data_IF_770312315451
#
_entry.id   IF_770312315451
#
_cell.length_a   1.000
_cell.length_b   1.000
_cell.length_c   1.000
_cell.angle_alpha   90.00
_cell.angle_beta   90.00
_cell.angle_gamma   90.00
#
_symmetry.space_group_name_H-M   'P 1'
#
loop_
_entity.id
_entity.type
_entity.pdbx_description
1 polymer ?
#
# COMPACT_ATOMS: atom_id res chain seq x y z
N UNK A 1 -8.62 -47.72 -4.93
CA UNK A 1 -8.99 -46.89 -4.18
C UNK A 1 -7.94 -45.58 -4.19
N UNK A 2 -8.49 -44.41 -4.66
CA UNK A 2 -8.04 -43.40 -4.74
C UNK A 2 -8.06 -42.96 -2.89
N UNK A 3 -6.88 -42.31 -2.86
CA UNK A 3 -6.74 -41.62 -1.57
C UNK A 3 -7.55 -40.06 -1.90
N UNK A 4 -7.93 -39.99 -0.58
CA UNK A 4 -8.60 -38.56 -0.32
C UNK A 4 -7.66 -37.53 -0.65
N UNK A 5 -7.15 -36.84 -1.65
CA UNK A 5 -6.62 -36.02 -1.83
C UNK A 5 -7.05 -34.73 -1.11
N UNK A 6 -6.44 -34.16 -0.17
CA UNK A 6 -6.77 -33.23 0.73
C UNK A 6 -6.49 -31.27 -0.15
N UNK A 7 -5.55 -31.85 -0.67
CA UNK A 7 -5.41 -30.66 -1.49
C UNK A 7 -6.19 -29.84 -1.86
N UNK A 8 -7.15 -30.49 -3.16
CA UNK A 8 -8.53 -29.29 -3.47
C UNK A 8 -9.36 -28.79 -2.15
N UNK A 9 -9.46 -29.21 -0.77
CA UNK A 9 -10.08 -28.77 -0.20
C UNK A 9 -9.17 -27.72 0.62
N UNK A 10 -8.02 -27.64 1.15
CA UNK A 10 -6.87 -26.76 0.96
C UNK A 10 -7.03 -25.63 0.59
N UNK A 11 -6.95 -25.95 -0.68
CA UNK A 11 -6.80 -24.88 -1.39
C UNK A 11 -8.22 -24.55 -1.86
N UNK A 12 -9.35 -24.11 -1.46
CA UNK A 12 -10.65 -24.05 -1.05
C UNK A 12 -10.64 -23.01 -0.16
N UNK A 13 -10.13 -23.73 1.02
CA UNK A 13 -10.07 -22.53 2.41
C UNK A 13 -9.00 -21.82 2.13
N UNK A 14 -7.91 -21.55 1.59
CA UNK A 14 -7.30 -20.79 1.13
C UNK A 14 -7.63 -19.68 0.20
N UNK A 15 -8.81 -19.84 -0.96
CA UNK A 15 -8.82 -18.59 -1.43
C UNK A 15 -10.36 -18.06 -0.87
N UNK A 16 -10.63 -18.50 0.57
CA UNK A 16 -11.43 -17.49 1.77
C UNK A 16 -10.67 -16.57 2.07
N UNK A 17 -9.99 -16.83 2.30
CA UNK A 17 -8.62 -15.66 3.12
C UNK A 17 -8.41 -14.70 2.44
N UNK A 18 -8.19 -14.89 1.01
CA UNK A 18 -7.83 -13.63 -0.36
C UNK A 18 -9.36 -13.05 -0.75
N UNK A 19 -10.50 -13.84 -0.95
CA UNK A 19 -11.67 -13.54 -0.79
C UNK A 19 -11.95 -12.37 0.55
N UNK A 20 -12.07 -12.87 2.05
CA UNK A 20 -11.99 -12.08 2.89
C UNK A 20 -11.09 -11.10 3.04
N UNK A 21 -9.94 -10.70 2.84
CA UNK A 21 -9.07 -9.79 2.64
C UNK A 21 -9.81 -8.70 1.48
N UNK A 22 -9.86 -9.11 0.15
CA UNK A 22 -10.09 -8.31 -0.74
C UNK A 22 -11.41 -7.64 -0.20
N UNK A 23 -12.51 -7.84 0.66
CA UNK A 23 -13.76 -7.45 0.89
C UNK A 23 -12.94 -6.70 1.96
N UNK A 24 -12.34 -6.91 3.15
CA UNK A 24 -11.65 -6.33 4.03
C UNK A 24 -11.03 -4.39 3.65
N UNK A 25 -10.51 -5.01 2.24
CA UNK A 25 -9.86 -3.74 2.04
C UNK A 25 -10.32 -2.79 0.82
N UNK A 26 -11.76 -3.64 0.16
CA UNK A 26 -12.49 -2.63 -0.18
C UNK A 26 -13.88 -2.53 0.81
N UNK A 27 -13.30 -2.46 1.91
CA UNK A 27 -14.87 -2.16 2.69
C UNK A 27 -15.25 -0.45 2.39
N UNK A 28 -16.94 -0.54 2.94
CA UNK A 28 -17.59 0.88 2.10
C UNK A 28 -17.13 1.54 3.55
N UNK A 29 -17.05 1.23 4.61
CA UNK A 29 -16.66 2.37 5.95
C UNK A 29 -16.19 1.27 6.96
N UNK A 30 -15.22 2.16 7.94
CA UNK A 30 -14.52 1.19 8.80
C UNK A 30 -14.93 0.65 9.74
N UNK A 31 -16.40 0.78 10.11
CA UNK A 31 -17.69 0.05 10.80
C UNK A 31 -17.74 -1.54 10.27
N UNK A 32 -17.51 -1.59 8.88
CA UNK A 32 -17.87 -2.56 8.27
C UNK A 32 -17.32 -3.89 8.98
N UNK A 33 -18.16 -4.79 9.37
CA UNK A 33 -17.84 -6.35 10.12
C UNK A 33 -17.70 -7.39 8.83
N UNK A 34 -16.44 -8.04 9.66
CA UNK A 34 -16.42 -9.25 8.63
C UNK A 34 -16.42 -10.68 9.14
N UNK A 35 -16.86 -11.70 8.62
CA UNK A 35 -16.96 -13.10 8.85
C UNK A 35 -16.59 -13.78 8.10
N UNK A 36 -15.65 -14.62 8.29
CA UNK A 36 -14.99 -16.15 8.24
C UNK A 36 -15.53 -17.15 8.60
N UNK A 37 -15.80 -18.04 7.66
CA UNK A 37 -16.24 -19.70 8.00
C UNK A 37 -17.33 -19.36 9.28
N UNK A 38 -18.46 -18.39 9.09
CA UNK A 38 -19.59 -17.88 10.05
C UNK A 38 -20.58 -18.56 9.52
N UNK A 39 -21.47 -18.01 8.65
CA UNK A 39 -22.82 -18.64 8.35
C UNK A 39 -22.60 -19.11 6.70
N UNK A 40 -21.25 -18.02 6.00
CA UNK A 40 -20.96 -18.11 4.97
C UNK A 40 -19.27 -18.28 5.43
N UNK A 41 -19.14 -18.96 3.83
CA UNK A 41 -17.50 -18.74 3.89
C UNK A 41 -17.00 -17.47 4.25
N UNK A 42 -17.73 -16.08 3.66
CA UNK A 42 -16.91 -15.30 3.98
C UNK A 42 -18.91 -14.08 4.16
N UNK A 43 -18.69 -13.16 5.39
CA UNK A 43 -19.84 -12.75 5.40
C UNK A 43 -19.46 -11.12 5.47
N UNK A 44 -19.96 -10.17 5.40
CA UNK A 44 -19.65 -8.69 5.30
C UNK A 44 -21.13 -7.84 5.95
N UNK A 45 -20.80 -7.34 6.86
CA UNK A 45 -22.13 -6.63 7.41
C UNK A 45 -21.65 -4.73 7.22
N UNK A 46 -22.32 -4.49 6.91
CA UNK A 46 -22.31 -2.97 6.84
C UNK A 46 -23.49 -1.73 6.78
N UNK A 47 -23.73 -1.17 7.40
CA UNK A 47 -24.79 -0.09 8.04
C UNK A 47 -24.92 1.06 6.64
N UNK A 48 -26.20 0.70 6.49
CA UNK A 48 -26.80 1.37 5.31
C UNK A 48 -27.92 2.82 5.79
N UNK A 49 -28.42 3.69 5.46
CA UNK A 49 -29.26 4.42 5.49
C UNK A 49 -30.45 4.11 6.36
N UNK A 50 -31.19 2.80 5.70
CA UNK A 50 -32.40 2.61 6.79
C UNK A 50 -31.97 1.17 7.39
N UNK A 51 -30.62 1.27 7.68
CA UNK A 51 -30.48 0.50 9.05
C UNK A 51 -28.92 -0.90 8.38
N UNK A 52 -28.65 -1.81 8.36
CA UNK A 52 -27.84 -2.70 8.14
C UNK A 52 -27.96 -3.71 6.72
N UNK A 53 -27.19 -3.87 6.02
CA UNK A 53 -26.90 -4.85 4.87
C UNK A 53 -26.07 -5.26 5.28
N UNK A 54 -26.22 -6.67 4.68
CA UNK A 54 -25.25 -8.47 4.73
C UNK A 54 -25.19 -8.81 3.57
N UNK A 55 -24.00 -8.98 3.54
CA UNK A 55 -23.15 -9.72 1.76
C UNK A 55 -23.29 -11.00 2.19
N UNK A 56 -23.73 -12.24 1.96
CA UNK A 56 -23.63 -13.51 2.27
C UNK A 56 -22.10 -14.23 0.83
N UNK A 57 -21.13 -14.51 1.13
CA UNK A 57 -20.50 -14.89 -0.01
C UNK A 57 -20.17 -16.27 -0.50
N UNK A 58 -20.60 -17.35 -0.82
CA UNK A 58 -19.74 -18.21 -1.46
C UNK A 58 -18.78 -18.83 -1.81
N UNK A 59 -17.88 -19.02 -1.77
CA UNK A 59 -16.29 -19.51 -2.76
C UNK A 59 -16.34 -20.70 -3.16
N UNK A 60 -16.62 -20.83 -4.24
CA UNK A 60 -16.20 -22.35 -4.90
C UNK A 60 -15.43 -22.50 -6.06
N UNK A 61 -13.84 -23.11 -5.43
CA UNK A 61 -12.87 -23.09 -6.26
C UNK A 61 -12.81 -24.52 -6.69
N UNK A 62 -12.65 -24.46 -8.12
CA UNK A 62 -12.26 -25.63 -8.64
C UNK A 62 -10.95 -25.47 -9.29
N UNK A 63 -9.91 -26.74 -8.89
CA UNK A 63 -8.44 -27.47 -9.06
C UNK A 63 -8.33 -28.18 -9.78
N UNK A 64 -9.86 -28.26 -10.69
CA UNK A 64 -10.01 -29.34 -11.93
C UNK A 64 -9.98 -28.84 -12.88
N UNK A 65 -9.37 -28.45 -14.66
CA UNK A 65 -9.93 -27.35 -15.01
C UNK A 65 -10.93 -27.76 -15.97
N UNK A 66 -11.37 -29.01 -16.02
CA UNK A 66 -12.62 -29.58 -16.58
C UNK A 66 -14.08 -29.27 -15.69
N UNK A 67 -14.14 -29.20 -14.29
CA UNK A 67 -14.60 -29.05 -13.44
C UNK A 67 -15.32 -28.09 -13.06
N UNK A 68 -16.45 -27.67 -13.36
CA UNK A 68 -17.62 -26.79 -12.84
C UNK A 68 -18.43 -26.78 -11.93
N UNK A 69 -17.74 -25.81 -10.62
CA UNK A 69 -18.24 -26.45 -9.33
C UNK A 69 -19.95 -25.70 -9.58
N UNK A 70 -20.27 -25.23 -10.18
CA UNK A 70 -21.48 -24.78 -10.63
C UNK A 70 -22.20 -24.83 -11.84
N UNK A 71 -21.98 -26.24 -12.10
CA UNK A 71 -22.95 -27.14 -13.52
C UNK A 71 -24.21 -26.88 -12.89
N UNK A 72 -25.15 -26.85 -13.72
CA UNK A 72 -26.64 -26.97 -13.43
C UNK A 72 -27.11 -27.75 -12.77
N UNK A 73 -26.59 -28.95 -12.12
CA UNK A 73 -26.82 -30.31 -11.43
C UNK A 73 -25.85 -30.66 -10.55
N UNK A 74 -25.28 -29.30 -9.69
CA UNK A 74 -23.89 -29.72 -9.57
C UNK A 74 -23.92 -29.50 -7.69
N UNK A 75 -23.53 -30.60 -6.78
CA UNK A 75 -24.42 -30.61 -5.80
C UNK A 75 -23.80 -29.08 -4.70
N UNK A 76 -23.09 -28.49 -5.24
CA UNK A 76 -22.42 -27.16 -4.40
C UNK A 76 -23.25 -25.91 -4.69
N UNK A 77 -23.75 -25.73 -6.12
CA UNK A 77 -24.96 -24.78 -6.20
C UNK A 77 -26.00 -25.10 -5.71
N UNK A 78 -26.60 -25.94 -5.51
CA UNK A 78 -27.72 -26.56 -4.77
C UNK A 78 -27.77 -26.64 -3.26
N UNK A 79 -26.38 -27.06 -2.56
CA UNK A 79 -26.39 -26.95 -1.76
C UNK A 79 -26.24 -25.26 -0.86
N UNK A 80 -25.47 -24.70 -2.03
CA UNK A 80 -25.63 -23.28 -1.47
C UNK A 80 -26.50 -22.51 -1.69
N UNK A 81 -27.59 -22.32 -2.56
CA UNK A 81 -29.01 -22.12 -2.45
C UNK A 81 -29.56 -22.99 -1.36
N UNK A 82 -29.84 -23.97 -0.89
CA UNK A 82 -30.16 -24.37 0.44
C UNK A 82 -29.75 -23.69 1.84
N UNK A 83 -28.75 -23.70 1.74
CA UNK A 83 -28.20 -22.97 2.84
C UNK A 83 -28.99 -21.27 2.63
N UNK A 84 -28.73 -20.77 1.90
CA UNK A 84 -29.23 -19.40 1.72
C UNK A 84 -30.71 -19.24 2.22
N UNK A 85 -31.33 -20.43 1.58
CA UNK A 85 -32.96 -20.39 1.64
C UNK A 85 -33.54 -21.03 3.64
N UNK A 86 -32.51 -21.75 4.16
CA UNK A 86 -32.46 -22.53 5.12
C UNK A 86 -32.46 -20.84 6.12
N UNK A 87 -31.54 -20.21 6.24
CA UNK A 87 -30.96 -18.83 7.02
C UNK A 87 -31.90 -17.65 6.59
N UNK A 88 -32.63 -17.39 5.89
CA UNK A 88 -33.61 -16.10 4.78
C UNK A 88 -34.05 -15.82 5.55
N UNK A 89 -35.14 -16.79 6.46
CA UNK A 89 -36.16 -15.80 7.43
C UNK A 89 -35.67 -15.13 8.51
N UNK A 90 -34.64 -15.64 8.90
CA UNK A 90 -33.62 -15.06 9.91
C UNK A 90 -33.34 -13.85 9.60
N UNK A 91 -32.32 -13.77 8.20
CA UNK A 91 -31.44 -12.84 7.63
C UNK A 91 -32.83 -11.65 7.49
N UNK A 92 -33.59 -11.75 7.19
CA UNK A 92 -34.42 -10.49 6.61
C UNK A 92 -34.84 -9.66 8.13
N UNK A 93 -34.84 -10.94 9.16
CA UNK A 93 -35.28 -9.79 10.71
C UNK A 93 -33.96 -8.78 10.95
N UNK A 94 -33.15 -9.51 10.60
CA UNK A 94 -31.59 -8.79 11.46
C UNK A 94 -31.13 -7.74 10.47
N UNK A 95 -31.36 -7.93 9.26
CA UNK A 95 -30.95 -7.34 8.24
C UNK A 95 -32.18 -6.13 6.90
N UNK A 96 -31.95 -5.71 6.81
CA UNK A 96 -32.94 -4.69 5.79
C UNK A 96 -32.49 -5.19 4.91
N UNK A 97 -31.27 -4.78 4.17
CA UNK A 97 -30.70 -5.47 2.67
C UNK A 97 -29.95 -6.54 2.68
N UNK A 98 -30.11 -7.37 2.10
CA UNK A 98 -29.41 -8.97 1.70
C UNK A 98 -28.84 -8.78 0.38
N UNK A 99 -27.48 -9.38 0.25
CA UNK A 99 -26.96 -10.16 -1.13
C UNK A 99 -26.21 -11.16 -0.85
N UNK A 100 -26.91 -11.98 -1.68
CA UNK A 100 -25.85 -13.24 -1.68
C UNK A 100 -24.99 -13.45 -3.10
N UNK A 101 -23.92 -13.67 -2.50
CA UNK A 101 -22.64 -13.18 -4.22
C UNK A 101 -22.10 -15.07 -3.66
N UNK A 102 -22.12 -15.11 -5.11
CA UNK A 102 -21.51 -16.72 -5.87
C UNK A 102 -20.45 -16.33 -6.27
N UNK A 103 -19.13 -16.96 -6.06
CA UNK A 103 -17.72 -16.60 -6.23
C UNK A 103 -17.26 -17.87 -7.09
N UNK A 104 -16.66 -17.49 -8.40
CA UNK A 104 -16.05 -19.06 -8.72
C UNK A 104 -15.11 -18.87 -9.83
N UNK A 105 -13.76 -19.52 -9.61
CA UNK A 105 -12.77 -19.18 -10.60
C UNK A 105 -12.70 -19.86 -12.02
N UNK A 106 -13.77 -20.38 -12.30
CA UNK A 106 -14.47 -20.61 -13.96
C UNK A 106 -15.47 -19.87 -14.19
N UNK A 107 -15.05 -19.41 -15.60
CA UNK A 107 -16.10 -18.80 -16.59
C UNK A 107 -17.18 -19.59 -16.64
N UNK A 108 -18.77 -19.28 -16.18
CA UNK A 108 -19.83 -19.75 -16.38
C UNK A 108 -20.62 -19.84 -18.10
N UNK A 109 -21.01 -20.83 -19.00
CA UNK A 109 -21.49 -20.46 -19.92
C UNK A 109 -22.87 -19.41 -19.53
N UNK A 110 -23.25 -18.66 -20.93
CA UNK A 110 -24.64 -18.29 -20.50
C UNK A 110 -25.82 -18.96 -21.22
N UNK A 111 -26.54 -19.00 -20.39
CA UNK A 111 -27.92 -19.92 -20.03
C UNK A 111 -27.66 -21.05 -19.34
N UNK A 112 -26.90 -21.25 -19.15
CA UNK A 112 -26.69 -22.10 -17.83
C UNK A 112 -27.85 -21.59 -16.76
N UNK A 113 -28.28 -22.51 -16.08
CA UNK A 113 -28.98 -22.27 -14.66
C UNK A 113 -28.65 -20.97 -13.95
N UNK A 114 -27.27 -21.53 -13.55
CA UNK A 114 -26.66 -20.53 -12.68
C UNK A 114 -26.65 -19.23 -13.20
N UNK A 115 -25.95 -18.74 -14.36
CA UNK A 115 -25.97 -17.65 -14.92
C UNK A 115 -27.81 -17.38 -14.97
N UNK A 116 -28.56 -18.25 -15.33
CA UNK A 116 -30.04 -17.45 -15.11
C UNK A 116 -30.50 -17.23 -14.14
N UNK A 117 -30.02 -17.21 -12.79
CA UNK A 117 -30.24 -17.11 -11.93
C UNK A 117 -29.57 -15.48 -11.40
N UNK A 118 -28.49 -15.73 -12.00
CA UNK A 118 -27.67 -14.30 -11.64
C UNK A 118 -28.13 -12.95 -12.87
N UNK A 119 -28.40 -13.75 -13.45
CA UNK A 119 -29.08 -12.11 -14.71
C UNK A 119 -30.37 -11.82 -14.79
N UNK A 120 -31.20 -12.66 -13.63
CA UNK A 120 -32.47 -12.72 -13.58
C UNK A 120 -32.98 -10.97 -12.85
N UNK A 121 -32.54 -9.53 -14.29
CA UNK A 121 -32.64 -8.25 -13.67
C UNK A 121 -33.85 -7.77 -13.32
N UNK A 122 -35.61 -8.44 -13.95
CA UNK A 122 -36.52 -7.77 -13.96
C UNK A 122 -37.31 -8.90 -13.60
N UNK A 123 -38.47 -8.76 -13.51
CA UNK A 123 -39.68 -9.26 -12.52
C UNK A 123 -40.09 -10.59 -13.28
N UNK A 124 -40.29 -10.33 -14.62
CA UNK A 124 -40.24 -11.75 -15.82
C UNK A 124 -39.13 -12.20 -15.51
N UNK A 125 -37.83 -11.86 -15.75
CA UNK A 125 -36.82 -12.59 -15.65
C UNK A 125 -36.65 -13.67 -14.22
N UNK A 126 -36.96 -13.00 -13.38
CA UNK A 126 -36.86 -13.60 -11.70
C UNK A 126 -37.77 -14.80 -11.82
N UNK A 127 -39.09 -15.10 -12.06
CA UNK A 127 -40.84 -15.58 -12.50
C UNK A 127 -40.16 -16.86 -13.53
N UNK A 128 -39.42 -16.27 -14.83
CA UNK A 128 -38.47 -17.23 -15.77
C UNK A 128 -37.32 -18.25 -14.83
N UNK A 129 -36.57 -17.88 -14.27
CA UNK A 129 -35.56 -18.68 -13.73
C UNK A 129 -36.35 -19.05 -12.28
N UNK A 130 -37.19 -19.00 -11.58
CA UNK A 130 -37.76 -19.81 -10.44
C UNK A 130 -38.46 -20.86 -11.44
N UNK A 131 -39.64 -20.83 -12.35
CA UNK A 131 -39.39 -21.93 -13.36
C UNK A 131 -38.78 -22.65 -14.01
N UNK A 132 -37.45 -22.44 -13.97
CA UNK A 132 -36.43 -22.81 -15.00
C UNK A 132 -35.94 -23.82 -13.47
N UNK A 133 -35.34 -23.31 -12.33
CA UNK A 133 -35.32 -23.98 -11.03
C UNK A 133 -36.06 -24.89 -10.68
N UNK A 134 -37.25 -24.79 -10.85
CA UNK A 134 -38.41 -25.41 -10.27
C UNK A 134 -38.06 -26.90 -11.42
N UNK A 135 -38.16 -27.01 -12.91
CA UNK A 135 -38.01 -27.35 -14.01
C UNK A 135 -36.69 -28.85 -13.52
N UNK A 136 -35.62 -27.64 -13.63
CA UNK A 136 -34.57 -28.55 -13.63
C UNK A 136 -34.24 -29.26 -12.71
N UNK A 137 -34.96 -28.98 -11.02
CA UNK A 137 -34.74 -29.95 -10.02
C UNK A 137 -35.49 -31.17 -10.12
N UNK A 138 -37.28 -30.68 -10.88
CA UNK A 138 -37.40 -32.44 -10.99
C UNK A 138 -36.80 -33.15 -11.62
N UNK A 139 -35.95 -33.10 -13.06
CA UNK A 139 -35.42 -33.82 -13.71
C UNK A 139 -33.93 -34.20 -12.57
N UNK A 140 -33.87 -33.86 -11.84
CA UNK A 140 -32.29 -34.03 -10.66
C UNK A 140 -32.17 -35.88 -10.10
N UNK A 141 -31.89 -36.70 -9.97
CA UNK A 141 -31.36 -37.26 -9.11
C UNK A 141 -30.14 -38.02 -8.37
N UNK A 142 -30.26 -38.39 -7.38
CA UNK A 142 -29.33 -39.16 -6.27
C UNK A 142 -29.06 -38.00 -5.47
N UNK A 143 -28.47 -37.63 -4.13
CA UNK A 143 -27.95 -36.48 -3.42
C UNK A 143 -27.79 -35.21 -4.03
N UNK A 144 -27.31 -35.12 -5.11
CA UNK A 144 -27.88 -33.42 -5.23
C UNK A 144 -29.67 -33.12 -5.65
N UNK A 145 -30.07 -34.59 -5.98
CA UNK A 145 -31.67 -34.16 -6.33
C UNK A 145 -32.71 -34.34 -5.17
N UNK A 146 -31.97 -34.82 -4.44
CA UNK A 146 -32.49 -34.66 -2.90
C UNK A 146 -32.63 -33.33 -2.24
N UNK A 147 -31.32 -32.31 -2.70
CA UNK A 147 -31.06 -31.31 -1.75
C UNK A 147 -31.72 -30.28 -2.43
N UNK A 148 -31.82 -30.65 -4.18
CA UNK A 148 -32.98 -29.77 -4.98
C UNK A 148 -34.21 -29.70 -4.89
N UNK A 149 -34.59 -30.63 -4.21
CA UNK A 149 -35.96 -30.98 -3.71
C UNK A 149 -36.24 -30.22 -2.40
N UNK A 150 -34.95 -30.56 -1.50
CA UNK A 150 -35.33 -29.05 -0.56
C UNK A 150 -35.35 -27.47 -1.12
N UNK A 151 -34.66 -27.19 -1.60
CA UNK A 151 -34.95 -25.72 -2.36
C UNK A 151 -35.86 -25.84 -2.74
N UNK A 152 -36.63 -26.50 -3.67
CA UNK A 152 -37.72 -25.96 -4.66
C UNK A 152 -39.25 -26.43 -3.31
N UNK A 153 -38.76 -26.70 -2.28
CA UNK A 153 -40.06 -26.89 -1.43
C UNK A 153 -40.22 -25.91 -0.71
N UNK A 154 -39.40 -24.41 -0.95
CA UNK A 154 -39.89 -22.97 -0.50
C UNK A 154 -40.36 -22.26 -1.66
N UNK A 155 -40.95 -21.54 -0.94
CA UNK A 155 -42.70 -20.49 -1.88
C UNK A 155 -41.70 -19.88 -2.72
N UNK A 156 -42.50 -19.75 -3.92
CA UNK A 156 -42.16 -19.04 -5.32
C UNK A 156 -41.54 -17.36 -4.67
N UNK A 157 -42.04 -16.48 -3.32
CA UNK A 157 -42.11 -15.69 -2.67
C UNK A 157 -40.51 -15.50 -2.04
N UNK A 158 -40.05 -16.44 -1.58
CA UNK A 158 -38.81 -16.90 -1.18
C UNK A 158 -37.32 -16.88 -2.24
N UNK A 159 -38.25 -17.85 -3.17
CA UNK A 159 -37.33 -18.35 -4.38
C UNK A 159 -36.95 -17.42 -5.26
N UNK A 160 -38.16 -16.17 -5.36
CA UNK A 160 -37.51 -14.77 -6.20
C UNK A 160 -37.04 -14.07 -5.61
N UNK A 161 -37.20 -14.13 -4.38
CA UNK A 161 -36.18 -12.83 -3.39
C UNK A 161 -35.15 -13.62 -3.44
N UNK A 162 -34.67 -14.29 -3.30
CA UNK A 162 -33.28 -15.24 -3.37
C UNK A 162 -32.45 -14.36 -4.60
N UNK A 163 -33.35 -14.96 -6.15
CA UNK A 163 -32.81 -14.68 -6.99
C UNK A 163 -32.68 -12.87 -7.28
N UNK A 164 -33.52 -11.92 -6.72
CA UNK A 164 -33.31 -11.04 -7.07
C UNK A 164 -32.13 -10.28 -6.42
N UNK A 165 -31.81 -10.73 -5.42
CA UNK A 165 -30.52 -10.57 -4.44
C UNK A 165 -29.27 -11.28 -4.51
N UNK A 166 -29.12 -12.16 -5.73
CA UNK A 166 -28.67 -13.22 -5.69
C UNK A 166 -27.52 -12.49 -6.79
N UNK A 167 -25.87 -12.70 -7.04
CA UNK A 167 -25.47 -12.46 -8.30
C UNK A 167 -23.99 -13.43 -8.28
N UNK A 168 -23.81 -13.53 -9.19
CA UNK A 168 -21.99 -14.70 -9.86
C UNK A 168 -20.69 -13.45 -10.14
N UNK A 169 -19.84 -13.62 -9.22
CA UNK A 169 -18.44 -13.20 -9.57
C UNK A 169 -17.85 -14.50 -10.37
N UNK A 170 -17.81 -14.73 -11.98
CA UNK A 170 -17.69 -15.87 -12.54
C UNK A 170 -15.74 -15.37 -13.33
N UNK A 171 -15.06 -16.46 -13.35
CA UNK A 171 -14.07 -16.19 -13.65
C UNK A 171 -12.36 -15.47 -12.75
N UNK A 172 -13.18 -15.77 -11.57
CA UNK A 172 -12.12 -15.06 -10.89
C UNK A 172 -11.20 -15.78 -10.39
N UNK A 173 -10.27 -16.19 -11.32
CA UNK A 173 -8.57 -17.12 -11.46
C UNK A 173 -8.06 -16.39 -9.79
N UNK A 174 -7.77 -17.56 -9.20
CA UNK A 174 -6.95 -17.65 -8.29
C UNK A 174 -5.77 -16.68 -8.40
N UNK A 175 -4.91 -17.15 -9.26
CA UNK A 175 -3.75 -16.58 -9.67
C UNK A 175 -4.10 -14.75 -9.98
N UNK A 176 -5.33 -14.12 -9.83
CA UNK A 176 -5.47 -12.80 -9.95
C UNK A 176 -6.09 -12.53 -8.86
N UNK A 177 -6.07 -13.41 -8.05
CA UNK A 177 -7.08 -12.56 -6.63
C UNK A 177 -5.88 -11.78 -5.80
N UNK A 178 -4.80 -12.71 -5.65
CA UNK A 178 -3.80 -12.14 -5.16
C UNK A 178 -3.69 -10.70 -5.17
N UNK A 179 -3.46 -10.63 -6.69
CA UNK A 179 -3.03 -9.13 -7.55
C UNK A 179 -4.08 -8.06 -7.09
N UNK A 180 -5.33 -8.80 -7.59
CA UNK A 180 -6.82 -7.66 -6.82
C UNK A 180 -6.46 -7.02 -5.25
N UNK A 181 -6.06 -8.37 -4.60
CA UNK A 181 -5.75 -7.79 -3.49
C UNK A 181 -5.11 -6.81 -3.02
N UNK A 182 -3.75 -6.90 -4.07
CA UNK A 182 -2.17 -6.00 -3.56
C UNK A 182 -3.00 -4.67 -4.36
N UNK A 183 -3.57 -4.31 -5.23
CA UNK A 183 -4.01 -3.35 -5.86
C UNK A 183 -5.29 -2.75 -4.92
N UNK A 184 -5.84 -3.29 -4.17
CA UNK A 184 -6.78 -2.44 -2.84
C UNK A 184 -5.91 -2.21 -2.00
N UNK A 185 -4.60 -2.51 -1.73
CA UNK A 185 -3.77 -1.89 -0.85
C UNK A 185 -3.20 -0.63 -0.96
N UNK A 186 -3.17 0.06 -1.79
CA UNK A 186 -2.64 0.93 -2.04
C UNK A 186 -1.43 1.65 -1.42
N UNK A 187 -0.65 0.67 -1.61
CA UNK A 187 1.14 0.95 -1.08
C UNK A 187 1.40 2.08 -1.82
N UNK A 188 2.17 2.90 -1.08
CA UNK A 188 3.03 3.52 -1.72
C UNK A 188 4.13 3.26 -2.56
N UNK A 189 4.69 4.11 -3.87
CA UNK A 189 5.24 3.67 -4.93
C UNK A 189 7.08 2.98 -4.60
N UNK A 190 7.43 3.61 -3.09
CA UNK A 190 8.67 2.36 -2.76
C UNK A 190 8.37 1.14 -2.42
N UNK A 191 6.96 1.02 -1.29
CA UNK A 191 6.06 -0.15 -1.20
C UNK A 191 6.43 -1.27 -2.31
N UNK A 192 6.26 -0.58 -3.53
CA UNK A 192 5.36 -1.57 -4.47
C UNK A 192 6.46 -2.97 -5.06
N UNK A 193 7.69 -2.77 -4.79
CA UNK A 193 8.71 -3.71 -4.62
C UNK A 193 8.81 -5.31 -3.87
N UNK A 194 8.00 -4.60 -2.67
CA UNK A 194 7.64 -5.64 -1.49
C UNK A 194 5.87 -6.45 -1.68
N UNK A 195 4.81 -5.39 -2.35
CA UNK A 195 3.61 -6.18 -2.20
C UNK A 195 3.32 -7.33 -2.28
N UNK A 196 4.06 -8.42 -2.23
CA UNK A 196 3.43 -9.78 -2.40
C UNK A 196 4.09 -10.18 -0.76
N UNK A 197 4.80 -9.66 -0.13
CA UNK A 197 5.50 -10.10 1.23
C UNK A 197 4.48 -9.43 1.58
N UNK A 198 4.30 -7.97 1.72
CA UNK A 198 3.09 -7.09 2.39
C UNK A 198 1.80 -7.94 2.60
N UNK A 199 1.31 -8.79 1.08
CA UNK A 199 0.21 -9.43 1.18
C UNK A 199 0.16 -10.74 1.51
N UNK A 200 1.53 -11.57 1.77
CA UNK A 200 1.44 -12.76 2.44
C UNK A 200 1.75 -12.46 4.52
N UNK A 201 2.22 -11.32 4.58
CA UNK A 201 1.97 -10.92 5.74
C UNK A 201 0.61 -10.68 6.47
N UNK A 202 -0.12 -10.30 5.57
CA UNK A 202 -1.73 -10.01 5.52
C UNK A 202 -2.39 -11.45 5.78
N UNK A 203 -2.44 -12.34 4.32
CA UNK A 203 -2.62 -13.58 4.70
C UNK A 203 -2.83 -14.22 5.81
N UNK A 204 -1.35 -14.62 6.60
CA UNK A 204 -0.52 -15.13 7.23
C UNK A 204 -1.37 -14.40 8.98
N UNK A 205 -1.52 -13.22 8.96
CA UNK A 205 -2.26 -12.33 10.15
C UNK A 205 -3.88 -12.72 10.10
N UNK A 206 -4.43 -12.62 9.23
CA UNK A 206 -5.66 -13.00 8.86
C UNK A 206 -5.76 -14.89 9.51
N UNK A 207 -5.08 -14.94 8.90
CA UNK A 207 -5.39 -16.72 9.30
C UNK A 207 -5.42 -17.32 10.60
N UNK A 208 -4.15 -16.49 11.43
CA UNK A 208 -3.84 -17.14 12.51
C UNK A 208 -4.66 -16.28 13.53
N UNK A 209 -5.21 -15.13 13.38
CA UNK A 209 -6.34 -14.87 13.85
C UNK A 209 -7.66 -15.64 13.82
N UNK A 210 -7.97 -15.61 12.66
CA UNK A 210 -9.19 -16.68 12.57
C UNK A 210 -8.59 -18.13 13.10
N UNK A 211 -7.80 -18.68 13.27
CA UNK A 211 -7.35 -20.25 13.91
C UNK A 211 -7.36 -19.76 15.54
N UNK A 212 -7.33 -18.69 15.93
CA UNK A 212 -7.02 -18.85 17.37
C UNK A 212 -8.46 -18.62 18.15
N UNK A 213 -9.39 -17.97 17.14
CA UNK A 213 -10.80 -18.19 17.56
C UNK A 213 -11.30 -19.03 17.22
N UNK A 214 -11.10 -19.93 16.67
CA UNK A 214 -11.89 -21.61 15.88
C UNK A 214 -11.42 -22.72 17.22
N UNK A 215 -10.22 -22.03 17.14
CA UNK A 215 -9.89 -22.83 18.75
C UNK A 215 -10.31 -22.52 19.77
N UNK A 216 -10.84 -21.91 20.09
CA UNK A 216 -11.42 -21.05 21.49
C UNK A 216 -12.99 -21.70 20.82
N UNK A 217 -13.27 -21.95 20.23
CA UNK A 217 -15.00 -22.62 19.58
C UNK A 217 -15.74 -21.68 18.88
N UNK A 218 -15.26 -20.11 18.77
CA UNK A 218 -16.27 -19.28 18.56
C UNK A 218 -16.13 -18.82 17.02
N UNK A 219 -17.16 -18.05 16.69
CA UNK A 219 -17.19 -17.56 15.29
C UNK A 219 -16.20 -16.12 14.89
N UNK A 220 -15.44 -16.47 13.79
CA UNK A 220 -14.77 -15.21 13.89
C UNK A 220 -15.46 -13.93 13.30
N UNK A 221 -15.08 -12.88 13.78
CA UNK A 221 -15.62 -11.74 13.16
C UNK A 221 -14.32 -10.59 13.29
N UNK A 222 -14.46 -9.89 12.64
CA UNK A 222 -13.13 -8.85 12.75
C UNK A 222 -14.00 -7.39 11.98
N UNK A 223 -13.33 -6.22 11.86
CA UNK A 223 -13.58 -4.98 11.34
C UNK A 223 -12.24 -4.63 10.62
N UNK A 224 -12.16 -3.56 9.55
CA UNK A 224 -11.49 -3.75 8.15
C UNK A 224 -9.78 -2.85 9.32
N UNK A 225 -10.31 -2.39 10.14
CA UNK A 225 -9.01 -1.47 11.18
C UNK A 225 -7.61 -2.19 11.26
N UNK A 226 -7.88 -3.26 11.80
CA UNK A 226 -6.62 -4.05 12.55
C UNK A 226 -5.84 -4.70 11.08
N UNK A 227 -6.44 -4.96 10.02
CA UNK A 227 -5.50 -5.60 8.56
C UNK A 227 -5.13 -3.98 8.08
N UNK A 228 -5.74 -2.70 8.54
CA UNK A 228 -5.00 -1.32 7.64
C UNK A 228 -4.03 -1.14 8.87
N UNK A 229 -3.83 -1.54 10.15
CA UNK A 229 -2.84 -1.07 11.10
C UNK A 229 -1.52 -2.07 10.59
N UNK A 230 -1.80 -3.48 10.62
CA UNK A 230 -0.84 -4.44 9.87
C UNK A 230 -0.65 -4.61 8.59
N UNK A 231 -0.96 -3.75 7.82
CA UNK A 231 -0.65 -3.02 6.26
C UNK A 231 0.31 -2.14 6.57
N UNK A 232 0.08 -0.85 7.20
CA UNK A 232 1.09 0.12 7.71
C UNK A 232 2.18 -0.62 8.62
N UNK A 233 2.20 -1.10 9.44
CA UNK A 233 3.41 -1.94 9.92
C UNK A 233 4.45 -2.75 8.83
N UNK A 234 3.53 -3.57 7.90
CA UNK A 234 4.45 -4.47 7.15
C UNK A 234 4.89 -3.15 6.19
N UNK A 235 3.86 -2.09 5.64
CA UNK A 235 4.90 -1.01 4.82
C UNK A 235 6.16 -0.44 5.63
N UNK A 236 5.87 0.19 6.60
CA UNK A 236 6.92 0.99 7.76
C UNK A 236 8.16 -0.71 7.99
N UNK A 237 7.83 -1.91 8.01
CA UNK A 237 8.78 -2.65 8.53
C UNK A 237 10.34 -2.93 6.97
N UNK A 238 9.16 -2.72 5.76
CA UNK A 238 9.91 -2.98 4.61
C UNK A 238 10.38 -1.74 3.87
N UNK A 239 9.96 -0.54 4.45
CA UNK A 239 10.12 0.82 4.42
C UNK A 239 11.65 1.04 5.16
N UNK A 240 11.34 0.90 6.53
CA UNK A 240 12.70 1.37 7.63
C UNK A 240 13.50 0.12 7.44
N UNK A 241 14.13 -0.91 6.20
CA UNK A 241 15.37 -1.10 5.63
C UNK A 241 15.94 0.38 5.83
N UNK A 242 17.46 0.25 6.09
CA UNK A 242 18.38 1.54 6.08
C UNK A 242 17.72 2.49 5.31
N UNK A 243 17.25 3.68 5.29
CA UNK A 243 16.73 4.85 4.37
C UNK A 243 18.33 5.24 4.89
N UNK A 244 19.19 4.73 3.54
CA UNK A 244 20.35 5.18 3.22
C UNK A 244 20.36 6.63 2.11
N UNK A 245 20.74 7.10 1.94
CA UNK A 245 21.24 8.31 1.00
C UNK A 245 21.20 6.95 -0.64
N UNK A 246 20.78 7.93 -2.01
CA UNK A 246 21.31 6.91 -2.67
C UNK A 246 22.74 7.07 -2.81
N UNK A 247 23.76 6.11 -3.82
CA UNK A 247 24.55 6.16 -4.25
C UNK A 247 24.63 7.35 -5.06
N UNK A 248 25.68 8.16 -5.17
CA UNK A 248 26.35 9.08 -5.91
C UNK A 248 25.10 9.14 -7.33
N UNK A 249 26.07 7.98 -7.87
CA UNK A 249 25.69 7.74 -9.31
C UNK A 249 24.41 7.60 -9.66
N UNK A 250 23.47 7.20 -8.51
CA UNK A 250 21.75 6.94 -8.59
C UNK A 250 21.20 7.88 -8.33
N UNK A 251 21.87 9.16 -7.97
CA UNK A 251 20.96 10.44 -8.05
C UNK A 251 20.75 11.06 -8.93
N UNK A 252 19.72 11.74 -8.95
CA UNK A 252 19.69 13.00 -10.50
C UNK A 252 20.65 14.22 -10.88
N UNK A 253 21.96 14.05 -10.11
CA UNK A 253 22.36 14.77 -10.05
C UNK A 253 23.07 15.95 -11.82
N UNK A 254 23.14 14.80 -12.61
CA UNK A 254 23.25 15.00 -14.47
C UNK A 254 22.26 15.93 -15.09
N UNK A 255 20.74 15.07 -14.48
CA UNK A 255 19.85 15.96 -14.82
C UNK A 255 19.85 17.51 -14.41
N UNK A 256 19.99 17.66 -12.81
CA UNK A 256 19.90 18.97 -12.02
C UNK A 256 21.51 20.10 -12.75
N UNK A 257 22.33 19.30 -13.34
CA UNK A 257 23.53 19.76 -13.45
C UNK A 257 23.30 20.73 -14.89
N UNK A 258 22.80 20.11 -15.78
CA UNK A 258 22.25 20.33 -16.95
C UNK A 258 21.20 21.49 -16.89
N UNK A 259 20.17 21.48 -15.79
CA UNK A 259 19.26 22.75 -15.50
C UNK A 259 19.80 23.69 -15.32
N UNK A 260 21.10 23.69 -14.02
CA UNK A 260 21.28 24.70 -13.36
C UNK A 260 22.73 25.20 -13.66
N UNK A 261 23.12 26.64 -14.13
CA UNK A 261 24.14 27.07 -13.93
C UNK A 261 25.00 27.85 -13.09
N UNK A 262 26.48 26.87 -13.18
CA UNK A 262 27.35 27.09 -12.04
C UNK A 262 27.61 28.71 -11.48
N UNK A 263 27.14 29.26 -12.69
CA UNK A 263 27.56 30.84 -12.39
C UNK A 263 26.26 31.55 -11.86
N UNK A 264 25.18 31.05 -11.61
CA UNK A 264 24.18 31.76 -11.04
C UNK A 264 24.30 31.20 -9.37
N UNK A 265 25.25 30.46 -9.45
CA UNK A 265 25.52 30.16 -7.90
C UNK A 265 26.42 30.76 -6.97
N UNK A 266 25.56 31.63 -5.95
CA UNK A 266 26.33 32.47 -5.07
C UNK A 266 27.76 31.52 -4.03
N UNK A 267 27.20 30.04 -3.89
CA UNK A 267 28.56 29.33 -3.32
C UNK A 267 29.65 29.22 -4.35
N UNK A 268 29.19 29.13 -5.88
CA UNK A 268 30.05 28.73 -6.70
C UNK A 268 31.33 30.19 -6.89
N UNK A 269 30.50 31.38 -6.95
CA UNK A 269 31.06 32.62 -6.44
C UNK A 269 31.96 32.57 -5.48
N UNK A 270 31.80 32.47 -4.42
CA UNK A 270 32.55 32.61 -2.85
C UNK A 270 33.41 31.65 -3.74
N UNK A 271 33.45 30.39 -3.85
CA UNK A 271 34.65 29.66 -4.29
C UNK A 271 35.82 29.64 -5.03
N UNK A 272 35.27 30.63 -6.18
CA UNK A 272 36.12 31.37 -7.09
C UNK A 272 37.14 31.98 -6.57
N UNK A 273 36.35 32.97 -5.46
CA UNK A 273 37.07 33.81 -4.83
C UNK A 273 37.98 33.54 -3.92
N UNK A 274 37.85 32.12 -3.29
CA UNK A 274 39.03 31.69 -2.40
C UNK A 274 39.92 31.15 -3.38
N UNK A 275 39.92 30.95 -4.94
CA UNK A 275 40.83 30.35 -5.58
C UNK A 275 40.78 28.49 -5.72
N UNK A 276 39.25 28.01 -5.51
CA UNK A 276 39.21 26.92 -5.76
C UNK A 276 39.52 26.49 -7.15
N UNK A 277 40.63 25.20 -7.30
CA UNK A 277 40.81 24.63 -8.07
C UNK A 277 39.33 24.10 -9.13
N UNK A 278 39.16 24.63 -10.87
CA UNK A 278 38.15 24.39 -11.56
C UNK A 278 37.79 23.00 -11.47
N UNK A 279 38.06 22.23 -11.51
CA UNK A 279 38.02 20.82 -10.96
C UNK A 279 37.42 20.06 -10.21
N UNK A 280 37.89 20.78 -8.54
CA UNK A 280 37.15 20.55 -7.35
C UNK A 280 36.12 21.03 -7.49
N UNK A 281 35.73 22.37 -7.94
CA UNK A 281 34.43 23.57 -7.84
C UNK A 281 33.40 22.58 -8.66
N UNK A 282 33.81 22.03 -9.94
CA UNK A 282 32.90 21.03 -10.71
C UNK A 282 32.16 20.08 -9.73
N UNK A 283 33.14 19.47 -9.41
CA UNK A 283 33.17 18.18 -8.14
C UNK A 283 31.88 19.19 -7.17
N UNK A 284 31.97 19.98 -6.53
CA UNK A 284 31.63 20.49 -5.29
C UNK A 284 30.04 20.78 -6.12
N UNK A 285 29.95 21.43 -7.63
CA UNK A 285 28.66 21.44 -8.38
C UNK A 285 27.52 20.51 -8.03
N UNK A 286 28.54 19.38 -8.36
CA UNK A 286 27.92 17.75 -8.27
C UNK A 286 27.23 17.25 -7.32
N UNK A 287 28.22 17.43 -6.23
CA UNK A 287 27.46 17.32 -4.78
C UNK A 287 26.54 17.71 -4.45
N UNK A 288 26.38 19.93 -4.79
CA UNK A 288 25.40 20.30 -4.70
C UNK A 288 23.81 19.70 -5.83
N UNK A 289 24.39 19.70 -6.88
CA UNK A 289 23.09 18.99 -7.43
C UNK A 289 22.35 17.61 -7.19
N UNK A 290 23.45 16.61 -6.97
CA UNK A 290 23.09 15.24 -6.11
C UNK A 290 22.57 15.52 -5.00
N UNK A 291 22.47 16.44 -3.98
CA UNK A 291 22.42 16.68 -2.90
C UNK A 291 20.76 17.54 -2.96
N UNK A 292 20.85 17.99 -3.44
CA UNK A 292 19.36 18.53 -3.95
C UNK A 292 18.39 17.67 -4.84
N UNK A 293 18.85 17.22 -6.17
CA UNK A 293 17.56 15.89 -6.09
C UNK A 293 17.26 15.24 -5.06
N UNK A 294 18.57 14.30 -4.06
CA UNK A 294 17.93 13.81 -3.19
C UNK A 294 16.74 14.84 -2.34
N UNK A 295 17.42 15.66 -1.64
CA UNK A 295 16.94 16.42 -1.06
C UNK A 295 15.03 16.39 -1.33
N UNK A 296 15.04 16.78 -2.28
CA UNK A 296 13.31 16.40 -3.20
C UNK A 296 13.04 15.13 -3.29
N UNK A 297 13.75 13.93 -3.42
CA UNK A 297 12.90 12.83 -3.10
C UNK A 297 12.93 12.32 -2.14
N UNK A 298 13.79 13.07 -1.06
CA UNK A 298 13.29 12.91 0.68
C UNK A 298 12.12 13.39 1.18
N UNK A 299 11.95 14.61 0.83
CA UNK A 299 11.12 15.38 0.81
C UNK A 299 9.42 14.74 0.13
N UNK A 300 9.72 14.24 -1.11
CA UNK A 300 8.53 13.74 -1.82
C UNK A 300 8.24 12.38 -1.44
N UNK A 301 9.21 11.54 -0.49
CA UNK A 301 8.31 10.54 0.12
C UNK A 301 7.75 10.60 1.23
N UNK A 302 7.87 11.49 1.74
CA UNK A 302 7.31 12.08 3.21
C UNK A 302 7.68 11.30 4.40
N UNK A 303 8.98 10.51 4.18
CA UNK A 303 9.78 10.07 5.13
C UNK A 303 10.46 10.69 6.13
N UNK A 304 11.10 11.77 5.15
CA UNK A 304 11.75 13.24 5.85
C UNK A 304 10.86 14.45 5.89
N UNK A 305 10.77 15.01 6.82
CA UNK A 305 9.82 16.97 6.68
C UNK A 305 10.87 17.91 6.85
N UNK A 306 10.35 18.91 5.91
CA UNK A 306 11.31 20.14 5.73
C UNK A 306 11.77 20.17 6.89
N UNK A 307 11.21 20.16 7.91
CA UNK A 307 11.92 20.31 9.40
C UNK A 307 12.91 19.78 10.38
N UNK A 308 12.91 18.60 9.32
CA UNK A 308 14.06 17.88 9.72
C UNK A 308 15.32 17.88 8.86
N UNK A 309 15.33 18.65 7.48
CA UNK A 309 16.40 19.34 7.11
C UNK A 309 16.97 20.54 7.49
N UNK A 310 15.64 21.43 8.09
CA UNK A 310 16.30 22.93 8.87
C UNK A 310 16.80 22.48 10.05
N UNK A 311 16.33 21.15 11.35
CA UNK A 311 17.33 20.65 12.06
C UNK A 311 18.86 19.92 11.53
N UNK A 312 18.50 19.45 10.82
CA UNK A 312 20.02 18.88 9.59
C UNK A 312 21.21 20.33 9.61
N UNK A 313 20.35 21.06 8.95
CA UNK A 313 21.24 22.61 8.77
C UNK A 313 22.04 22.96 10.02
N UNK A 314 20.77 23.40 10.48
CA UNK A 314 21.47 24.12 11.98
C UNK A 314 22.40 23.50 12.41
N UNK A 315 22.68 22.01 12.70
CA UNK A 315 23.66 21.29 13.63
C UNK A 315 24.98 21.33 12.67
N UNK A 316 25.33 21.53 10.96
CA UNK A 316 26.16 21.64 10.00
C UNK A 316 26.31 23.10 10.47
N UNK A 317 25.32 24.14 10.55
CA UNK A 317 26.05 25.60 10.99
C UNK A 317 26.46 25.89 12.02
N UNK A 318 26.09 25.11 13.26
CA UNK A 318 27.17 25.29 14.54
C UNK A 318 28.40 24.56 14.16
N UNK A 319 28.64 23.69 13.12
CA UNK A 319 29.89 22.85 12.98
C UNK A 319 30.67 23.66 12.68
N UNK A 320 30.07 24.55 11.75
CA UNK A 320 30.75 25.64 10.50
C UNK A 320 31.50 26.39 11.77
N UNK A 321 30.72 27.34 12.43
CA UNK A 321 30.57 28.33 13.11
C UNK A 321 32.03 27.96 14.19
N UNK A 322 31.98 26.78 14.81
CA UNK A 322 32.63 26.39 15.77
C UNK A 322 34.30 25.97 15.10
N UNK A 323 34.27 25.39 13.76
CA UNK A 323 35.16 25.40 12.66
C UNK A 323 36.18 26.65 13.03
N UNK A 324 35.16 27.92 12.69
CA UNK A 324 35.37 29.32 11.96
C UNK A 324 36.11 29.86 14.06
N UNK A 325 35.12 29.91 14.95
CA UNK A 325 35.54 30.06 16.31
C UNK A 325 37.36 29.71 16.27
N UNK A 326 37.31 28.38 16.42
CA UNK A 326 38.32 27.71 16.27
C UNK A 326 39.74 28.21 15.58
N UNK A 327 39.25 28.46 14.06
CA UNK A 327 40.40 29.13 13.59
C UNK A 327 40.94 30.83 13.66
N UNK A 328 39.77 31.69 14.09
CA UNK A 328 40.23 32.82 14.94
C UNK A 328 41.06 32.79 16.13
N UNK A 329 40.41 31.71 17.43
CA UNK A 329 41.50 31.45 17.98
C UNK A 329 43.27 31.02 17.76
N UNK A 330 43.16 30.13 16.71
CA UNK A 330 44.34 29.95 16.67
C UNK A 330 45.43 31.15 16.16
N UNK A 331 44.73 31.66 15.18
CA UNK A 331 45.16 32.69 14.28
C UNK A 331 45.87 34.18 14.81
N UNK A 332 44.64 34.57 16.41
CA UNK A 332 44.56 35.56 16.07
C UNK A 332 43.72 36.58 15.35
N UNK A 333 43.12 36.54 15.13
CA UNK A 333 42.50 37.71 13.70
C UNK A 333 40.80 36.97 13.89
N UNK A 334 39.90 38.56 13.17
CA UNK A 334 39.01 37.97 13.52
C UNK A 334 38.25 38.61 12.04
N UNK A 335 36.99 37.66 12.19
CA UNK A 335 36.21 37.67 10.67
C UNK A 335 36.64 38.67 9.60
N UNK A 336 36.38 40.05 10.44
CA UNK A 336 36.33 40.99 9.77
C UNK A 336 37.73 41.30 9.14
N UNK A 337 39.27 40.61 9.54
CA UNK A 337 40.30 40.87 8.58
C UNK A 337 40.64 39.73 7.74
N UNK A 338 39.79 38.51 7.74
CA UNK A 338 39.94 37.45 6.95
C UNK A 338 40.45 37.80 5.32
N UNK A 339 41.59 36.57 5.27
CA UNK A 339 41.99 36.80 4.09
C UNK A 339 41.94 35.73 3.27
N UNK A 340 42.39 35.67 1.81
CA UNK A 340 41.54 34.39 1.01
C UNK A 340 42.30 33.01 1.47
N UNK A 341 42.99 33.09 2.52
CA UNK A 341 43.61 31.92 3.12
C UNK A 341 43.11 31.65 4.49
N UNK A 342 42.13 32.62 5.05
CA UNK A 342 41.71 32.19 6.17
C UNK A 342 40.24 31.10 5.98
N UNK A 343 39.78 31.62 4.94
CA UNK A 343 38.49 31.46 4.26
C UNK A 343 38.28 30.00 3.82
N UNK A 344 39.66 30.45 2.91
CA UNK A 344 40.33 28.99 2.69
C UNK A 344 40.22 27.54 3.59
N UNK A 345 41.22 27.67 5.03
CA UNK A 345 41.11 26.76 5.95
C UNK A 345 40.21 26.44 6.22
N UNK A 346 39.67 27.33 6.50
CA UNK A 346 37.53 27.39 6.97
C UNK A 346 36.83 25.96 6.05
N UNK A 347 36.73 26.24 5.32
CA UNK A 347 36.06 25.80 4.08
C UNK A 347 36.86 24.04 4.00
N UNK A 348 38.34 24.19 3.75
CA UNK A 348 39.09 23.06 3.87
C UNK A 348 38.48 22.37 4.93
N UNK A 349 38.80 22.56 6.50
CA UNK A 349 38.35 21.44 7.60
C UNK A 349 36.82 21.31 7.03
N UNK A 350 35.84 22.42 6.66
CA UNK A 350 34.44 22.07 6.76
C UNK A 350 33.85 21.21 5.72
N UNK A 351 34.40 20.77 4.39
CA UNK A 351 34.32 20.05 3.20
C UNK A 351 35.15 18.94 3.20
N UNK A 352 35.71 18.84 4.06
CA UNK A 352 37.06 18.03 3.79
C UNK A 352 37.85 17.18 5.37
N UNK A 353 36.70 17.23 5.81
CA UNK A 353 36.59 16.12 7.50
C UNK A 353 36.81 14.82 6.91
N UNK A 354 37.81 13.97 7.92
CA UNK A 354 37.60 12.44 8.09
C UNK A 354 36.21 11.36 8.01
N UNK A 355 35.46 12.18 8.29
CA UNK A 355 33.76 11.66 8.01
C UNK A 355 32.90 12.73 7.66
N UNK A 356 31.68 12.15 6.87
CA UNK A 356 31.08 13.14 6.89
C UNK A 356 29.60 12.99 7.43
N UNK A 357 29.23 13.16 8.70
CA UNK A 357 28.12 12.90 9.59
C UNK A 357 27.23 13.57 9.06
N UNK A 358 25.87 13.19 8.86
CA UNK A 358 24.79 13.97 8.37
C UNK A 358 23.45 13.45 8.96
N UNK A 359 22.74 13.67 9.77
CA UNK A 359 21.38 13.58 10.16
C UNK A 359 20.02 13.86 9.78
N UNK A 360 19.26 13.06 8.95
CA UNK A 360 18.40 13.91 8.36
C UNK A 360 16.65 13.40 8.91
N UNK A 361 16.55 13.63 9.92
CA UNK A 361 15.08 12.90 10.55
C UNK A 361 15.78 11.79 11.36
N UNK A 362 15.11 10.59 10.62
CA UNK A 362 15.41 8.96 10.71
C UNK A 362 16.81 8.55 9.75
N UNK A 363 17.35 9.42 8.69
CA UNK A 363 18.32 9.11 8.33
C UNK A 363 19.59 9.83 8.63
N UNK A 364 20.93 8.36 9.06
CA UNK A 364 22.19 8.86 9.14
C UNK A 364 22.74 8.37 7.80
N UNK A 365 23.70 9.34 7.60
CA UNK A 365 23.86 9.41 6.51
C UNK A 365 25.83 9.84 6.27
N UNK A 366 26.78 8.66 5.85
CA UNK A 366 28.01 9.47 5.52
C UNK A 366 28.50 9.92 4.21
N UNK A 367 27.27 10.16 3.52
CA UNK A 367 27.51 10.32 1.60
C UNK A 367 28.44 11.98 1.57
N UNK A 368 29.54 11.77 1.12
CA UNK A 368 30.45 13.01 1.37
C UNK A 368 29.30 14.09 0.26
N UNK A 369 28.95 13.53 -0.91
CA UNK A 369 27.79 14.59 -1.88
C UNK A 369 26.73 15.37 -1.13
N UNK A 370 25.67 14.40 -0.08
CA UNK A 370 24.35 15.22 0.43
C UNK A 370 25.11 15.88 1.81
N UNK A 371 26.36 15.70 2.70
CA UNK A 371 26.78 16.67 3.49
C UNK A 371 27.20 17.86 2.57
N UNK A 372 28.26 17.77 1.78
CA UNK A 372 29.18 19.05 1.21
C UNK A 372 27.88 19.64 0.26
N UNK A 373 26.58 18.74 -0.18
CA UNK A 373 26.04 19.86 -1.08
C UNK A 373 24.97 20.83 -0.15
N UNK A 374 24.75 19.85 0.66
CA UNK A 374 23.61 20.67 1.90
C UNK A 374 24.65 21.95 2.60
N UNK A 375 25.74 21.90 2.72
CA UNK A 375 26.69 22.88 2.85
C UNK A 375 26.44 24.15 2.14
N UNK A 376 26.94 23.55 0.47
CA UNK A 376 26.88 24.59 -0.63
C UNK A 376 25.08 25.22 -0.54
N UNK A 377 23.82 24.35 -0.31
CA UNK A 377 23.23 25.05 -0.24
C UNK A 377 22.59 25.93 0.62
N UNK A 378 23.28 25.75 1.91
CA UNK A 378 22.94 26.83 2.75
C UNK A 378 24.22 28.66 2.43
N UNK A 379 25.53 28.19 1.57
CA UNK A 379 26.10 29.12 1.40
C UNK A 379 25.53 29.56 0.47
N UNK A 380 24.71 29.32 -0.26
CA UNK A 380 23.41 29.71 -1.49
C UNK A 380 22.50 30.76 -0.98
N UNK A 381 22.46 30.79 0.69
CA UNK A 381 20.97 31.10 1.18
C UNK A 381 19.61 30.93 0.85
N UNK A 382 19.98 29.95 0.31
CA UNK A 382 18.29 28.99 -0.74
C UNK A 382 17.67 28.58 0.33
N UNK A 383 16.70 29.85 0.99
CA UNK A 383 15.09 29.01 1.79
C UNK A 383 15.65 28.39 3.01
N UNK A 384 17.18 29.05 3.59
CA UNK A 384 17.87 28.28 4.75
C UNK A 384 17.25 28.87 6.16
N UNK A 385 17.07 27.98 7.27
CA UNK A 385 17.14 29.20 8.37
C UNK A 385 18.39 29.18 9.18
N UNK A 386 19.60 28.35 8.42
CA UNK A 386 21.14 28.22 8.66
C UNK A 386 22.02 28.91 7.85
N UNK A 387 22.43 30.26 7.19
CA UNK A 387 22.77 30.39 6.39
C UNK A 387 24.22 30.83 6.45
N UNK A 388 24.98 30.03 5.99
CA UNK A 388 26.83 30.21 5.89
C UNK A 388 27.09 31.20 5.01
N UNK A 389 28.31 30.99 4.68
CA UNK A 389 29.35 31.40 3.56
C UNK A 389 30.17 30.78 3.68
N UNK A 390 30.84 30.78 2.11
CA UNK A 390 32.78 30.46 1.89
C UNK A 390 33.57 31.44 1.71
N UNK A 391 32.91 33.14 1.70
CA UNK A 391 33.28 34.29 1.51
C UNK A 391 32.38 35.17 2.16
N UNK A 392 32.94 36.44 2.82
CA UNK A 392 32.27 37.70 3.00
C UNK A 392 31.31 38.34 2.18
N UNK A 393 31.74 38.21 0.88
CA UNK A 393 31.07 39.21 -0.32
C UNK A 393 29.52 38.22 -0.60
N UNK A 394 28.71 38.15 0.24
CA UNK A 394 27.41 37.67 0.01
C UNK A 394 26.52 39.42 -0.14
N UNK A 395 25.67 39.21 -1.44
CA UNK A 395 25.01 39.93 -1.49
C UNK A 395 24.01 40.74 -0.56
N UNK A 396 24.45 42.04 -0.01
CA UNK A 396 23.69 42.59 0.97
C UNK A 396 24.03 43.72 1.68
N UNK A 397 25.45 44.13 1.49
CA UNK A 397 26.01 45.39 2.13
C UNK A 397 26.48 46.06 1.15
N UNK A 398 25.84 46.75 -0.35
CA UNK A 398 26.54 48.10 -1.29
C UNK A 398 25.58 49.16 -0.67
N UNK A 399 26.10 50.37 0.08
CA UNK A 399 25.24 51.64 -0.40
C UNK A 399 23.84 52.02 -0.40
N UNK A 400 23.38 52.03 1.35
CA UNK A 400 22.99 53.33 1.83
C UNK A 400 23.87 54.14 1.92
N UNK A 401 24.28 55.30 1.13
CA UNK A 401 25.11 56.47 1.09
C UNK A 401 24.32 57.74 0.63
#
# INVERSE_FOLDING_TARGET
MKDPDASPSAAGYGYQYERALYRIFTAPNAQTRFGIETADDVEEISQTATGSRRVSEQAKLSVQPRKNPLQDSSKNLWKTLRIWLNGLAAARKEHEELQFLLVTNRVLKKGTLAMRLSDALSRQDVADAVVALRTHAGGMTGKPGEIARDVIAYSDADLAFLIEHMSIEDGQLNAQMKQRVIATLHLPEDAVANAEDIYHGLVGFLFDRCQETWVAQKPFWTTAQPYYNKRQTLVEAFMNGPWEPLPFEKTEFAHWAEKIDPADMLFVEQLNKINMPKSLLMKQFGFYCAAYSERIRLLESGGVLAKDFDLAERVLSDRWEAINDRHQLDNMTSLDDYGTADYRAVMTRTLFPETFPMKVGRINSTAQYLFSGTYHRMANADETHSPIHWHRDAPGSEDES
#
